data_IF_105718520412
#
_entry.id   IF_105718520412
#
_cell.length_a   1.000
_cell.length_b   1.000
_cell.length_c   1.000
_cell.angle_alpha   90.00
_cell.angle_beta   90.00
_cell.angle_gamma   90.00
#
_symmetry.space_group_name_H-M   'P 1'
#
loop_
_entity.id
_entity.type
_entity.pdbx_description
1 polymer ?
#
# COMPACT_ATOMS: atom_id res chain seq x y z
N UNK A 1 -2.35 3.22 41.87
CA UNK A 1 -1.29 2.98 41.86
C UNK A 1 -0.48 2.41 40.41
N UNK A 2 0.07 3.80 39.49
CA UNK A 2 0.36 3.90 37.80
C UNK A 2 1.36 2.80 38.20
N UNK A 3 1.45 1.75 37.16
CA UNK A 3 2.63 0.84 37.29
C UNK A 3 3.43 1.98 35.97
N UNK A 4 4.48 2.60 35.64
CA UNK A 4 5.18 2.79 34.71
C UNK A 4 5.39 2.14 33.54
N UNK A 5 5.31 1.76 32.48
CA UNK A 5 5.18 1.90 31.36
C UNK A 5 6.82 1.30 30.98
N UNK A 6 7.54 1.06 30.84
CA UNK A 6 9.28 0.71 30.78
C UNK A 6 8.74 0.54 29.22
N UNK A 7 9.58 1.77 28.07
CA UNK A 7 9.93 2.42 27.39
C UNK A 7 10.78 0.84 27.00
N UNK A 8 10.12 0.53 25.60
CA UNK A 8 10.84 -0.55 24.85
C UNK A 8 11.82 -0.05 24.72
N UNK A 9 12.97 -0.91 24.54
CA UNK A 9 14.63 -1.23 24.18
C UNK A 9 14.25 -1.16 22.75
N UNK A 10 15.37 -0.14 22.11
CA UNK A 10 15.22 0.12 20.74
C UNK A 10 15.57 -1.20 20.19
N UNK A 11 16.13 -2.47 20.38
CA UNK A 11 16.20 -3.45 19.63
C UNK A 11 14.20 -4.44 20.02
N UNK A 12 13.83 -4.09 20.47
CA UNK A 12 12.38 -4.35 20.92
C UNK A 12 11.52 -3.22 20.02
N UNK A 13 11.73 -2.06 19.46
CA UNK A 13 10.83 -1.50 18.67
C UNK A 13 11.40 -1.52 17.11
N UNK A 14 12.82 -1.81 17.12
CA UNK A 14 12.97 -2.51 15.78
C UNK A 14 12.21 -4.03 15.22
N UNK A 15 12.47 -4.98 16.34
CA UNK A 15 11.81 -6.10 15.99
C UNK A 15 10.50 -6.24 15.99
N UNK A 16 9.81 -4.98 16.85
CA UNK A 16 8.03 -4.91 16.28
C UNK A 16 8.00 -4.12 15.20
N UNK A 17 8.48 -3.68 14.70
CA UNK A 17 8.61 -2.82 13.39
C UNK A 17 8.61 -3.95 12.67
N UNK A 18 9.48 -4.74 12.25
CA UNK A 18 9.98 -6.07 11.68
C UNK A 18 9.08 -7.21 11.64
N UNK A 19 8.67 -7.40 12.85
CA UNK A 19 7.51 -8.94 13.31
C UNK A 19 6.34 -7.90 14.15
N UNK A 20 5.25 -7.98 13.53
CA UNK A 20 4.28 -6.79 14.11
C UNK A 20 3.55 -7.93 14.93
N UNK A 21 4.01 -8.24 16.87
CA UNK A 21 3.47 -8.74 17.45
C UNK A 21 2.00 -8.94 17.64
N UNK A 22 0.94 -7.87 16.94
CA UNK A 22 -0.55 -7.71 16.79
C UNK A 22 -0.33 -8.83 15.46
N UNK A 23 0.01 -9.18 14.70
CA UNK A 23 -0.58 -10.21 13.52
C UNK A 23 -0.95 -9.13 12.71
N UNK A 24 -0.85 -10.35 11.17
CA UNK A 24 -0.75 -9.51 10.34
C UNK A 24 -2.68 -8.85 10.21
N UNK A 25 -3.66 -9.39 10.59
CA UNK A 25 -5.08 -9.48 10.79
C UNK A 25 -5.45 -7.85 11.59
N UNK A 26 -4.50 -7.73 12.02
CA UNK A 26 -5.08 -6.49 13.03
C UNK A 26 -4.16 -5.24 12.43
N UNK A 27 -2.67 -5.28 11.78
CA UNK A 27 -2.35 -4.84 10.31
C UNK A 27 -3.49 -4.10 9.77
N UNK A 28 -3.91 -5.42 9.18
CA UNK A 28 -4.98 -5.37 8.09
C UNK A 28 -6.30 -4.06 8.36
N UNK A 29 -6.55 -4.88 9.44
CA UNK A 29 -7.85 -3.85 10.18
C UNK A 29 -7.12 -2.68 10.50
N UNK A 30 -6.25 -2.03 10.88
CA UNK A 30 -5.78 -0.87 11.11
C UNK A 30 -5.53 -0.33 9.87
N UNK A 31 -5.11 -0.61 8.40
CA UNK A 31 -5.11 -0.12 7.36
C UNK A 31 -6.76 0.33 6.65
N UNK A 32 -7.25 -0.92 6.88
CA UNK A 32 -8.87 -1.06 6.28
C UNK A 32 -9.94 0.14 7.28
N UNK A 33 -9.24 0.33 8.47
CA UNK A 33 -9.87 1.53 9.23
C UNK A 33 -9.46 2.76 8.45
N UNK A 34 -8.34 3.32 8.55
CA UNK A 34 -7.63 3.99 7.96
C UNK A 34 -8.12 4.73 6.83
N UNK A 35 -7.89 4.04 5.84
CA UNK A 35 -8.81 4.04 4.44
C UNK A 35 -9.93 4.24 4.76
N UNK A 36 -10.78 3.91 5.25
CA UNK A 36 -12.46 4.08 5.10
C UNK A 36 -12.30 5.80 6.29
N UNK A 37 -11.69 6.14 6.89
CA UNK A 37 -11.77 7.57 7.14
C UNK A 37 -11.21 8.67 6.70
N UNK A 38 -10.34 7.98 5.45
CA UNK A 38 -9.84 9.21 4.87
C UNK A 38 -11.12 10.18 4.11
N UNK A 39 -10.57 11.53 4.23
CA UNK A 39 -11.77 12.68 3.39
C UNK A 39 -11.35 12.68 2.08
N UNK A 40 -12.37 12.97 1.29
CA UNK A 40 -12.45 12.74 0.35
C UNK A 40 -13.65 11.94 -0.58
N UNK A 41 -13.40 11.71 -2.18
CA UNK A 41 -14.57 10.78 -2.58
C UNK A 41 -14.22 9.43 -3.21
N UNK A 42 -14.81 8.77 -2.67
CA UNK A 42 -15.10 6.93 -2.50
C UNK A 42 -13.62 6.48 -4.12
N UNK A 43 -13.67 7.45 -5.21
CA UNK A 43 -12.76 7.47 -6.32
C UNK A 43 -11.25 7.82 -5.74
N UNK A 44 -10.96 8.82 -5.38
CA UNK A 44 -10.15 9.57 -4.96
C UNK A 44 -8.88 9.01 -4.03
N UNK A 45 -9.66 8.09 -2.89
CA UNK A 45 -9.28 7.23 -1.93
C UNK A 45 -8.84 5.97 -2.85
N UNK A 46 -9.70 5.38 -3.31
CA UNK A 46 -9.34 4.01 -3.69
C UNK A 46 -8.42 3.84 -5.32
N UNK A 47 -8.48 5.09 -5.91
CA UNK A 47 -7.48 5.56 -7.04
C UNK A 47 -6.12 5.44 -6.17
N UNK A 48 -6.20 6.57 -5.03
CA UNK A 48 -4.75 7.11 -4.31
C UNK A 48 -4.36 5.71 -3.92
N UNK A 49 -4.75 4.94 -2.77
CA UNK A 49 -4.33 3.70 -2.62
C UNK A 49 -3.86 2.54 -3.91
N UNK A 50 -4.71 2.50 -4.84
CA UNK A 50 -3.91 1.52 -5.97
C UNK A 50 -2.98 2.08 -6.19
N UNK A 51 -2.39 3.69 -6.35
CA UNK A 51 -1.45 4.07 -7.22
C UNK A 51 -0.36 4.09 -5.94
N UNK A 52 -0.43 3.66 -4.88
CA UNK A 52 0.64 3.32 -3.71
C UNK A 52 1.12 2.08 -3.83
N UNK A 53 0.08 1.25 -3.85
CA UNK A 53 0.19 -0.19 -4.03
C UNK A 53 1.00 -0.60 -5.55
N UNK A 54 0.37 0.16 -6.37
CA UNK A 54 1.10 -0.24 -7.65
C UNK A 54 2.31 0.25 -7.75
N UNK A 55 3.09 1.71 -7.32
CA UNK A 55 4.44 1.60 -7.11
C UNK A 55 4.94 1.07 -6.66
N UNK A 56 4.66 0.32 -5.83
CA UNK A 56 5.39 -0.23 -4.30
C UNK A 56 5.84 -1.89 -5.13
N UNK A 57 5.78 -1.74 -6.60
CA UNK A 57 5.92 -3.02 -7.02
C UNK A 57 7.30 -2.72 -7.95
N UNK A 58 7.58 -1.18 -7.61
CA UNK A 58 9.06 -0.78 -8.67
C UNK A 58 10.25 -1.17 -7.91
N UNK A 59 11.47 -1.41 -8.19
CA UNK A 59 12.43 -1.69 -6.85
C UNK A 59 12.87 -0.39 -6.86
N UNK A 60 12.51 0.48 -6.72
CA UNK A 60 12.96 1.75 -6.37
C UNK A 60 12.58 2.59 -4.80
N UNK A 61 13.49 1.87 -3.49
CA UNK A 61 13.01 1.97 -2.76
C UNK A 61 13.66 3.23 -2.03
N UNK A 62 12.40 4.18 -0.98
CA UNK A 62 12.49 5.36 -0.88
C UNK A 62 11.25 6.08 -1.93
N UNK A 63 12.01 5.65 -3.35
CA UNK A 63 10.62 6.88 -4.06
C UNK A 63 9.75 6.51 -3.99
N UNK A 64 9.34 5.43 -3.66
CA UNK A 64 7.99 5.15 -4.11
C UNK A 64 6.45 6.25 -3.21
N UNK A 65 6.97 6.78 -2.02
CA UNK A 65 6.37 8.11 -1.91
C UNK A 65 5.99 9.17 -2.84
N UNK A 66 7.57 9.46 -3.69
CA UNK A 66 7.15 10.63 -4.19
C UNK A 66 6.42 10.32 -5.16
N UNK A 67 6.80 9.36 -6.00
CA UNK A 67 6.19 8.75 -7.04
C UNK A 67 4.75 8.22 -6.86
N UNK A 68 4.29 7.36 -6.09
CA UNK A 68 2.91 7.55 -5.78
C UNK A 68 2.46 9.08 -5.80
N UNK A 69 2.82 9.70 -4.54
CA UNK A 69 1.95 11.24 -4.53
C UNK A 69 1.84 11.77 -5.90
N UNK A 70 2.72 11.59 -6.82
CA UNK A 70 2.76 12.48 -8.37
C UNK A 70 1.72 11.84 -8.94
N UNK A 71 2.07 10.28 -9.03
CA UNK A 71 0.68 9.34 -9.84
C UNK A 71 -0.49 9.77 -9.60
N UNK A 72 -0.99 9.73 -8.01
CA UNK A 72 -1.97 10.37 -7.69
C UNK A 72 -2.41 11.49 -7.63
N UNK A 73 -1.72 12.54 -7.76
CA UNK A 73 -1.95 14.08 -8.19
C UNK A 73 -1.89 13.92 -9.49
N UNK A 74 -1.54 13.79 -10.61
CA UNK A 74 -2.12 13.98 -11.93
C UNK A 74 -3.60 13.09 -12.33
N UNK A 75 -3.49 11.86 -11.52
CA UNK A 75 -5.13 11.12 -11.90
C UNK A 75 -6.21 11.74 -10.84
N UNK A 76 -5.71 13.04 -9.96
CA UNK A 76 -6.80 13.61 -9.27
C UNK A 76 -7.53 12.47 -8.02
N UNK A 77 -6.39 11.66 -7.40
CA UNK A 77 -6.67 10.86 -6.48
C UNK A 77 -5.87 11.40 -5.00
N UNK A 78 -6.19 10.43 -4.13
CA UNK A 78 -5.98 11.06 -2.57
C UNK A 78 -4.34 10.62 -2.79
N UNK A 79 -3.20 11.58 -2.12
CA UNK A 79 -2.06 11.64 -1.96
C UNK A 79 -1.88 10.88 -0.86
N UNK A 80 -2.86 11.32 0.29
CA UNK A 80 -2.96 10.72 1.77
C UNK A 80 -3.25 9.11 1.29
N UNK A 81 -3.80 8.97 0.29
CA UNK A 81 -4.24 7.45 0.29
C UNK A 81 -3.06 6.65 -0.23
N UNK A 82 -2.27 7.08 -1.19
CA UNK A 82 -1.24 6.85 -2.04
C UNK A 82 -0.19 6.63 -1.34
N UNK A 83 -0.13 7.34 0.03
CA UNK A 83 1.06 6.70 0.98
C UNK A 83 1.11 5.97 2.23
N UNK A 84 -0.55 5.69 2.07
CA UNK A 84 -1.18 4.57 3.00
C UNK A 84 -1.02 3.33 2.11
N UNK A 85 -0.98 3.47 0.57
CA UNK A 85 -1.27 1.82 -0.40
C UNK A 85 0.25 1.76 -0.17
N UNK A 86 1.40 2.54 -0.48
CA UNK A 86 2.69 1.84 -0.51
C UNK A 86 2.92 0.88 0.68
N UNK A 87 2.30 1.06 1.80
CA UNK A 87 2.27 -0.32 2.75
C UNK A 87 2.05 -1.21 2.21
N UNK A 88 1.81 -2.03 1.20
CA UNK A 88 1.50 -3.28 0.18
C UNK A 88 2.90 -3.67 0.17
N UNK A 89 4.09 -2.46 -0.37
CA UNK A 89 5.82 -2.73 -0.65
C UNK A 89 6.14 -2.64 1.06
N UNK A 90 6.40 -3.98 1.66
CA UNK A 90 7.36 -3.84 2.62
C UNK A 90 8.46 -4.91 2.88
N UNK A 91 9.14 -4.62 3.54
CA UNK A 91 10.44 -5.57 3.57
C UNK A 91 10.48 -7.08 3.30
N UNK A 92 9.90 -7.64 3.58
CA UNK A 92 8.77 -9.20 3.66
C UNK A 92 8.30 -9.10 2.28
N UNK A 93 7.23 -8.78 1.62
CA UNK A 93 6.85 -8.92 0.75
C UNK A 93 7.81 -8.18 -0.11
N UNK A 94 8.78 -7.42 -0.34
CA UNK A 94 10.05 -7.22 -1.58
C UNK A 94 10.49 -8.30 -2.14
N UNK A 95 11.32 -9.07 -1.48
CA UNK A 95 11.74 -10.51 -1.95
C UNK A 95 11.28 -11.42 -2.76
N UNK A 96 9.71 -11.24 -2.59
CA UNK A 96 9.01 -12.07 -3.44
C UNK A 96 8.32 -11.18 -5.18
N UNK A 97 8.11 -10.17 -4.73
CA UNK A 97 8.15 -9.00 -5.58
C UNK A 97 9.01 -8.95 -6.85
N UNK A 98 9.81 -8.89 -6.17
CA UNK A 98 11.15 -8.38 -7.29
C UNK A 98 11.44 -9.75 -8.24
N UNK A 99 11.49 -10.85 -7.38
CA UNK A 99 11.51 -12.25 -8.05
C UNK A 99 10.75 -12.40 -9.07
N UNK A 100 9.51 -12.13 -8.67
CA UNK A 100 8.23 -12.24 -9.82
C UNK A 100 8.63 -10.97 -10.60
N UNK A 101 8.84 -9.71 -10.34
CA UNK A 101 9.17 -8.82 -11.54
C UNK A 101 10.03 -9.07 -12.42
N UNK A 102 11.24 -9.78 -11.97
CA UNK A 102 12.37 -10.03 -12.69
C UNK A 102 11.68 -11.34 -13.23
N UNK A 103 11.56 -12.03 -12.89
CA UNK A 103 10.96 -13.23 -13.71
C UNK A 103 9.90 -12.66 -14.86
N UNK A 104 8.98 -12.03 -14.67
CA UNK A 104 8.20 -11.62 -15.81
C UNK A 104 8.89 -10.15 -16.38
N UNK A 105 9.88 -9.56 -15.76
CA UNK A 105 10.14 -8.73 -17.04
C UNK A 105 11.18 -9.66 -17.91
N UNK A 106 12.11 -10.73 -17.78
CA UNK A 106 13.15 -11.47 -18.35
C UNK A 106 12.01 -11.72 -19.40
N UNK A 107 10.99 -12.77 -18.87
CA UNK A 107 10.58 -13.52 -20.58
C UNK A 107 10.16 -12.53 -21.27
N UNK A 108 9.54 -11.49 -20.66
CA UNK A 108 9.30 -9.87 -21.82
C UNK A 108 10.47 -9.77 -22.63
N UNK A 109 11.36 -9.17 -22.19
CA UNK A 109 13.04 -8.68 -22.49
C UNK A 109 12.95 -10.24 -23.63
N UNK A 110 12.57 -11.04 -23.65
CA UNK A 110 13.58 -12.38 -24.18
C UNK A 110 14.63 -13.20 -23.91
N UNK A 111 15.16 -12.32 -22.54
CA UNK A 111 16.64 -12.50 -22.15
C UNK A 111 16.62 -13.83 -21.38
N UNK A 112 17.64 -14.56 -22.18
CA UNK A 112 17.50 -16.05 -20.99
C UNK A 112 18.21 -16.22 -19.84
N UNK A 113 18.13 -14.98 -19.16
CA UNK A 113 19.31 -14.63 -18.18
C UNK A 113 18.85 -15.32 -17.22
N UNK A 114 19.24 -16.67 -16.78
CA UNK A 114 19.22 -18.07 -15.60
C UNK A 114 19.84 -17.08 -14.50
N UNK A 115 19.03 -16.12 -13.82
CA UNK A 115 20.19 -15.65 -12.68
C UNK A 115 21.22 -17.01 -12.04
N UNK A 116 22.24 -17.00 -12.97
CA UNK A 116 23.26 -17.83 -12.51
C UNK A 116 23.52 -18.37 -11.44
N UNK A 117 23.23 -19.31 -11.32
CA UNK A 117 23.96 -20.35 -9.90
C UNK A 117 24.78 -19.94 -9.36
N UNK A 118 25.59 -19.58 -9.71
CA UNK A 118 26.63 -18.48 -9.05
C UNK A 118 26.22 -17.81 -7.80
N UNK A 119 27.18 -18.01 -6.88
CA UNK A 119 26.86 -17.39 -5.39
C UNK A 119 26.67 -15.87 -5.68
N UNK A 120 25.47 -15.43 -5.23
CA UNK A 120 25.26 -13.97 -5.60
C UNK A 120 25.83 -13.50 -4.07
N UNK A 121 26.69 -12.88 -5.22
CA UNK A 121 27.95 -12.12 -4.01
C UNK A 121 27.43 -10.77 -4.17
N UNK A 122 27.40 -9.92 -3.05
CA UNK A 122 27.45 -8.45 -3.52
C UNK A 122 28.01 -7.63 -4.24
N UNK A 123 29.53 -8.08 -4.38
CA UNK A 123 29.80 -7.76 -5.99
C UNK A 123 29.48 -8.14 -7.01
N UNK A 124 29.03 -9.06 -7.40
CA UNK A 124 27.95 -9.75 -8.21
C UNK A 124 26.81 -8.80 -8.71
N UNK A 125 26.07 -8.39 -7.42
CA UNK A 125 24.74 -8.06 -7.57
C UNK A 125 25.26 -6.28 -8.09
N UNK A 126 26.18 -5.58 -7.71
CA UNK A 126 26.60 -4.20 -7.81
C UNK A 126 27.52 -4.11 -9.58
N UNK A 127 28.02 -5.44 -10.13
CA UNK A 127 28.51 -4.97 -10.99
C UNK A 127 27.57 -5.33 -12.37
N UNK A 128 26.43 -6.46 -11.83
CA UNK A 128 25.00 -6.39 -12.95
C UNK A 128 24.20 -6.08 -12.52
N UNK A 129 24.18 -5.04 -12.10
CA UNK A 129 22.84 -3.84 -11.27
C UNK A 129 21.86 -3.92 -12.12
N UNK A 130 22.35 -3.00 -13.20
CA UNK A 130 21.96 -2.90 -14.46
C UNK A 130 20.96 -4.13 -15.18
N UNK A 131 21.35 -5.27 -15.29
CA UNK A 131 21.08 -6.17 -15.89
C UNK A 131 19.73 -6.99 -15.05
N UNK A 132 19.99 -6.41 -14.01
CA UNK A 132 18.97 -7.38 -12.39
C UNK A 132 17.47 -5.65 -12.88
N UNK A 133 17.93 -4.87 -12.67
CA UNK A 133 17.35 -3.83 -12.31
C UNK A 133 16.14 -3.74 -13.72
N UNK A 134 17.08 -3.93 -15.02
CA UNK A 134 15.84 -3.66 -15.69
C UNK A 134 15.14 -4.48 -15.97
N UNK A 135 15.28 -5.72 -15.90
CA UNK A 135 13.78 -6.53 -15.96
C UNK A 135 13.17 -6.50 -14.94
N UNK A 136 13.78 -6.07 -13.71
CA UNK A 136 12.28 -5.77 -12.67
C UNK A 136 11.51 -4.77 -13.00
N UNK A 137 12.12 -3.40 -13.91
CA UNK A 137 11.27 -2.28 -13.80
C UNK A 137 10.45 -2.54 -15.12
N UNK A 138 10.67 -3.41 -15.83
CA UNK A 138 9.85 -4.00 -17.45
C UNK A 138 8.52 -4.74 -16.70
N UNK A 139 8.85 -5.83 -15.98
CA UNK A 139 7.98 -6.63 -15.19
C UNK A 139 7.43 -5.97 -14.31
N UNK A 140 7.84 -4.85 -13.46
CA UNK A 140 6.80 -4.16 -12.54
C UNK A 140 5.62 -3.06 -13.02
N UNK A 141 5.85 -2.53 -14.31
CA UNK A 141 4.79 -1.95 -15.28
C UNK A 141 3.76 -2.55 -15.46
N UNK A 142 3.40 -3.81 -15.99
CA UNK A 142 2.24 -4.92 -15.85
C UNK A 142 1.56 -5.24 -14.58
N UNK A 143 2.77 -5.83 -13.97
CA UNK A 143 2.55 -6.04 -12.27
C UNK A 143 1.81 -4.99 -11.42
N UNK A 144 2.29 -3.63 -11.44
CA UNK A 144 1.94 -2.83 -11.00
C UNK A 144 0.62 -2.41 -12.21
N UNK A 145 -0.10 -2.35 -12.76
CA UNK A 145 -1.05 -1.90 -13.38
C UNK A 145 -2.06 -3.11 -12.91
N UNK A 146 -1.98 -4.68 -13.39
CA UNK A 146 -2.58 -5.39 -12.42
C UNK A 146 -3.08 -5.17 -10.87
N UNK A 147 -2.04 -4.62 -10.12
CA UNK A 147 -2.49 -4.44 -9.03
C UNK A 147 -3.37 -3.48 -8.79
N UNK A 148 -2.57 -2.30 -9.44
CA UNK A 148 -3.81 -0.86 -9.51
C UNK A 148 -5.04 -0.96 -9.58
N UNK A 149 -5.69 -2.20 -10.37
CA UNK A 149 -6.87 -2.67 -11.08
C UNK A 149 -7.63 -3.71 -9.73
N UNK A 150 -7.13 -4.63 -9.55
CA UNK A 150 -7.53 -5.63 -8.56
C UNK A 150 -7.70 -4.88 -7.33
N UNK A 151 -6.81 -3.75 -7.06
CA UNK A 151 -7.10 -2.94 -5.70
C UNK A 151 -8.13 -1.96 -5.76
N UNK A 152 -8.01 -1.45 -7.04
CA UNK A 152 -9.09 -0.18 -6.99
C UNK A 152 -10.52 -0.62 -6.51
N UNK A 153 -11.35 -1.15 -6.97
CA UNK A 153 -12.72 -1.57 -7.42
C UNK A 153 -13.04 -2.21 -6.05
N UNK A 154 -12.48 -3.28 -4.69
CA UNK A 154 -12.58 -3.78 -3.61
C UNK A 154 -12.62 -2.30 -2.94
N UNK A 155 -11.55 -1.63 -2.85
CA UNK A 155 -11.62 -0.45 -2.18
C UNK A 155 -12.50 0.61 -2.45
N UNK A 156 -12.45 1.12 -3.37
CA UNK A 156 -13.60 1.73 -3.76
C UNK A 156 -14.98 1.15 -3.55
N UNK A 157 -15.69 0.37 -3.47
CA UNK A 157 -16.87 -0.27 -3.38
C UNK A 157 -16.47 0.13 -1.56
N UNK A 158 -15.57 -0.33 -0.92
CA UNK A 158 -15.57 -0.37 0.64
C UNK A 158 -16.21 1.03 1.32
N UNK A 159 -15.43 1.39 0.68
CA UNK A 159 -15.34 3.18 0.84
C UNK A 159 -16.69 3.90 0.43
N UNK A 160 -17.35 3.91 -0.47
CA UNK A 160 -18.69 3.67 -0.82
C UNK A 160 -19.51 3.62 0.63
N UNK A 161 -19.50 2.13 0.45
CA UNK A 161 -20.23 1.48 1.50
C UNK A 161 -20.11 2.22 2.74
N UNK A 162 -19.01 2.75 3.02
CA UNK A 162 -18.83 3.25 4.32
C UNK A 162 -19.94 4.40 4.60
N UNK A 163 -19.08 5.28 3.64
CA UNK A 163 -19.38 6.71 3.35
C UNK A 163 -21.00 6.84 3.03
N UNK A 164 -21.81 5.81 2.19
CA UNK A 164 -23.40 5.89 2.74
C UNK A 164 -24.22 5.60 4.26
N UNK A 165 -23.23 4.67 4.68
CA UNK A 165 -23.53 4.20 6.17
C UNK A 165 -23.59 5.54 7.17
N UNK A 166 -22.76 6.11 6.67
CA UNK A 166 -22.46 6.98 7.54
C UNK A 166 -23.36 8.29 7.59
N UNK A 167 -23.49 8.69 6.43
CA UNK A 167 -24.51 9.61 6.01
C UNK A 167 -26.14 9.36 6.43
N UNK A 168 -26.13 7.57 6.56
CA UNK A 168 -27.62 7.72 6.54
C UNK A 168 -28.12 7.70 7.99
N UNK A 169 -26.89 7.75 9.02
CA UNK A 169 -27.23 7.61 10.67
C UNK A 169 -27.03 9.03 10.79
N UNK A 170 -26.66 9.86 10.37
CA UNK A 170 -26.40 10.99 10.56
C UNK A 170 -27.28 12.14 10.07
N UNK A 171 -28.11 11.43 8.88
CA UNK A 171 -29.97 12.07 8.27
C UNK A 171 -30.78 11.64 9.34
N UNK A 172 -30.60 10.27 10.17
CA UNK A 172 -31.56 10.13 11.11
C UNK A 172 -31.39 10.40 12.17
N UNK A 173 -30.09 11.06 12.84
CA UNK A 173 -30.42 11.09 14.16
C UNK A 173 -30.35 13.34 13.86
N UNK A 174 -30.48 13.81 12.76
CA UNK A 174 -30.69 15.08 12.48
C UNK A 174 -32.45 14.53 12.48
N UNK A 175 -33.07 14.45 11.77
CA UNK A 175 -34.31 14.00 11.99
C UNK A 175 -34.76 14.09 13.46
N UNK A 176 -34.19 12.54 14.39
CA UNK A 176 -34.58 12.57 15.64
C UNK A 176 -34.40 13.57 16.70
N UNK A 177 -33.82 14.87 16.32
CA UNK A 177 -33.48 16.13 17.15
C UNK A 177 -34.65 16.81 16.55
N UNK A 178 -34.75 16.88 15.34
CA UNK A 178 -36.11 18.14 15.03
C UNK A 178 -37.60 17.74 15.37
N UNK A 179 -37.24 15.87 15.50
CA UNK A 179 -38.68 15.90 16.04
C UNK A 179 -38.84 16.02 17.86
N UNK A 180 -37.60 15.57 18.21
CA UNK A 180 -37.53 16.13 19.95
C UNK A 180 -37.56 17.28 20.04
N UNK A 181 -37.13 18.49 19.19
CA UNK A 181 -37.43 19.77 19.86
C UNK A 181 -39.03 20.63 19.28
N UNK A 182 -39.37 19.98 19.07
CA UNK A 182 -40.74 20.47 18.32
C UNK A 182 -42.07 20.48 19.49
N UNK A 183 -41.81 19.67 20.79
CA UNK A 183 -42.39 19.53 21.93
C UNK A 183 -42.58 20.62 23.13
N UNK A 184 -41.81 21.68 23.12
CA UNK A 184 -41.98 22.81 23.74
C UNK A 184 -42.71 23.95 23.17
#
# INVERSE_FOLDING_TARGET
>A
MFDRRHKPSLGARARNLIWPRSGWSRAIRYLVHRVRRLPGTPYAIAAGFACGAAVSMTPLPGFHFVLSGLLAWIIGASILASAIGTAVGNPWTFPFIWVWCYNLGSWILGSDNELGSDTITLGYLWDHLMDIMLPILVGSVPTGILIWLVLFWPIRRMVQGYQSRRSARLARRALAREGSGGIE
#
